data_IF_410704599912
#
_entry.id   IF_410704599912
#
_cell.length_a   1.000
_cell.length_b   1.000
_cell.length_c   1.000
_cell.angle_alpha   90.00
_cell.angle_beta   90.00
_cell.angle_gamma   90.00
#
_symmetry.space_group_name_H-M   'P 1'
#
loop_
_entity.id
_entity.type
_entity.pdbx_description
1 polymer ?
#
# COMPACT_ATOMS: atom_id res chain seq x y z
N UNK A 1 18.03 18.86 0.45
CA UNK A 1 17.37 19.64 -0.09
C UNK A 1 15.86 19.19 0.56
N UNK A 2 15.10 17.89 0.57
CA UNK A 2 14.27 17.55 1.41
C UNK A 2 14.21 17.66 3.06
N UNK A 3 15.41 17.49 3.66
CA UNK A 3 15.30 17.09 4.94
C UNK A 3 15.37 18.76 5.11
N UNK A 4 15.54 20.04 4.48
CA UNK A 4 15.08 21.53 5.20
C UNK A 4 14.02 21.14 5.43
N UNK A 5 12.89 21.18 4.13
CA UNK A 5 11.50 20.88 4.53
C UNK A 5 10.73 19.96 5.48
N UNK A 6 11.43 18.80 5.86
CA UNK A 6 10.99 18.24 6.91
C UNK A 6 11.10 18.81 8.20
N UNK A 7 12.39 19.48 8.48
CA UNK A 7 13.36 20.61 9.44
C UNK A 7 12.09 21.92 9.61
N UNK A 8 11.55 22.68 8.34
CA UNK A 8 11.00 23.59 8.36
C UNK A 8 9.31 23.61 9.06
N UNK A 9 9.00 22.28 8.80
CA UNK A 9 7.28 22.32 9.11
C UNK A 9 7.01 21.36 10.68
N UNK A 10 6.85 22.29 11.87
CA UNK A 10 7.17 21.28 12.79
C UNK A 10 6.01 19.90 12.49
N UNK A 11 4.75 20.29 11.89
CA UNK A 11 3.90 18.67 11.74
C UNK A 11 4.64 17.89 11.38
N UNK A 12 5.34 17.88 10.09
CA UNK A 12 5.75 16.88 8.89
C UNK A 12 6.92 16.35 9.79
N UNK A 13 7.72 17.34 10.72
CA UNK A 13 9.22 16.69 11.15
C UNK A 13 8.20 15.73 12.57
N UNK A 14 7.29 16.55 13.06
CA UNK A 14 6.50 15.07 14.18
C UNK A 14 6.49 13.63 13.79
N UNK A 15 5.60 13.46 12.39
CA UNK A 15 5.29 12.61 11.52
C UNK A 15 6.42 11.70 11.64
N UNK A 16 7.63 12.41 10.76
CA UNK A 16 8.69 12.11 10.48
C UNK A 16 9.22 11.09 11.35
N UNK A 17 9.35 11.56 13.13
CA UNK A 17 9.92 11.31 13.80
C UNK A 17 8.76 9.88 14.57
N UNK A 18 7.71 10.49 14.65
CA UNK A 18 6.85 9.00 14.48
C UNK A 18 7.15 7.86 14.01
N UNK A 19 7.38 8.01 12.62
CA UNK A 19 7.58 6.94 11.88
C UNK A 19 8.71 6.25 11.75
N UNK A 20 10.11 6.96 12.34
CA UNK A 20 11.44 6.64 12.54
C UNK A 20 11.56 5.57 13.90
N UNK A 21 10.11 6.31 15.04
CA UNK A 21 10.64 5.40 16.22
C UNK A 21 9.89 3.92 15.60
N UNK A 22 9.61 3.35 14.54
CA UNK A 22 9.63 1.79 14.41
C UNK A 22 10.83 1.29 13.90
N UNK A 23 11.29 -0.22 14.90
CA UNK A 23 12.33 -0.65 14.58
C UNK A 23 12.52 -1.18 12.59
N UNK A 24 13.23 -0.76 11.94
CA UNK A 24 13.54 -1.23 10.31
C UNK A 24 12.52 -0.01 9.59
N UNK A 25 12.08 0.66 9.67
CA UNK A 25 12.06 1.77 8.83
C UNK A 25 13.05 3.18 9.17
N UNK A 26 13.92 3.26 7.63
CA UNK A 26 15.10 4.12 7.27
C UNK A 26 14.48 5.25 6.98
N UNK A 27 14.88 6.53 6.79
CA UNK A 27 14.81 7.51 6.40
C UNK A 27 14.45 7.81 4.78
N UNK A 28 14.60 7.14 3.90
CA UNK A 28 14.14 7.10 2.75
C UNK A 28 12.53 6.66 2.85
N UNK A 29 12.46 5.51 3.41
CA UNK A 29 11.02 4.50 3.87
C UNK A 29 10.32 5.82 4.69
N UNK A 30 10.61 6.39 5.24
CA UNK A 30 9.69 7.29 6.19
C UNK A 30 9.28 8.40 5.35
N UNK A 31 10.40 9.16 4.61
CA UNK A 31 10.00 10.19 3.48
C UNK A 31 9.41 9.64 2.51
N UNK A 32 8.67 8.72 1.75
CA UNK A 32 8.62 7.87 0.72
C UNK A 32 6.90 7.96 1.76
N UNK A 33 6.15 7.16 2.97
CA UNK A 33 5.68 7.07 3.94
C UNK A 33 4.77 8.65 3.73
N UNK A 34 5.38 9.44 4.15
CA UNK A 34 5.43 10.69 4.15
C UNK A 34 4.56 11.89 2.70
N UNK A 35 5.06 11.31 1.67
CA UNK A 35 5.02 11.93 0.44
C UNK A 35 3.81 11.00 -0.09
N UNK A 36 3.44 9.83 0.25
CA UNK A 36 2.33 9.12 -0.45
C UNK A 36 1.12 9.21 0.33
N UNK A 37 1.25 9.74 1.45
CA UNK A 37 0.03 10.56 2.85
C UNK A 37 -0.28 11.15 2.37
N UNK A 38 0.73 12.38 2.20
CA UNK A 38 0.19 13.73 1.78
C UNK A 38 0.43 14.12 3.54
N UNK A 39 1.63 13.65 4.02
CA UNK A 39 1.54 14.09 5.86
C UNK A 39 0.31 13.27 6.40
N UNK A 40 -0.29 12.39 6.12
CA UNK A 40 -1.10 11.24 6.57
C UNK A 40 -2.92 12.34 6.65
N UNK A 41 -2.61 13.49 5.72
CA UNK A 41 -3.47 14.29 5.14
C UNK A 41 -5.19 13.30 4.61
N UNK A 42 -4.44 12.18 4.07
CA UNK A 42 -5.36 11.13 3.08
C UNK A 42 -6.28 10.45 4.09
N UNK A 43 -5.47 10.07 5.47
CA UNK A 43 -6.18 8.95 6.38
C UNK A 43 -6.03 7.56 6.09
N UNK A 44 -4.67 7.32 5.33
CA UNK A 44 -4.88 6.05 5.01
C UNK A 44 -4.90 4.61 6.04
N UNK A 45 -5.80 3.81 5.65
CA UNK A 45 -5.88 2.43 6.19
C UNK A 45 -4.93 2.08 6.87
N UNK A 46 -5.04 1.01 8.11
CA UNK A 46 -3.62 0.19 8.17
C UNK A 46 -2.97 -0.20 7.29
N UNK A 47 -3.89 -1.08 6.61
CA UNK A 47 -3.42 -1.63 5.00
C UNK A 47 -2.55 -1.39 4.35
N UNK A 48 -2.76 -0.33 3.84
CA UNK A 48 -2.35 0.58 2.84
C UNK A 48 -1.42 1.17 3.49
N UNK A 49 -0.90 1.71 4.97
CA UNK A 49 0.30 1.75 5.09
C UNK A 49 1.30 1.04 5.33
N UNK A 50 1.14 -0.72 5.91
CA UNK A 50 1.45 -1.79 5.74
C UNK A 50 2.11 -1.86 4.64
N UNK A 51 1.61 -1.79 3.41
CA UNK A 51 1.58 -1.90 2.05
C UNK A 51 2.53 -0.64 1.13
N UNK A 52 2.57 0.78 1.58
CA UNK A 52 3.42 1.77 1.83
C UNK A 52 5.07 0.82 2.40
N UNK A 53 4.75 0.99 3.47
CA UNK A 53 6.15 0.29 3.87
C UNK A 53 6.65 -1.22 3.04
N UNK A 54 5.96 -1.57 2.47
CA UNK A 54 6.84 -2.92 1.76
C UNK A 54 6.51 -3.97 3.12
N UNK A 55 5.95 -4.19 3.65
CA UNK A 55 5.84 -5.23 5.11
C UNK A 55 4.49 -6.06 4.32
N UNK A 56 3.59 -5.99 3.37
CA UNK A 56 2.34 -6.71 3.40
C UNK A 56 2.63 -7.54 1.82
N UNK A 57 3.11 -8.92 2.12
CA UNK A 57 2.64 -9.41 0.70
C UNK A 57 1.31 -9.28 0.24
N UNK A 58 1.41 -8.62 -1.08
CA UNK A 58 0.21 -8.56 -2.53
C UNK A 58 0.16 -9.85 -2.71
N UNK A 59 -0.92 -10.14 -2.38
CA UNK A 59 -2.22 -11.34 -3.10
C UNK A 59 -2.33 -10.92 -4.28
N UNK A 60 -1.07 -10.78 -5.16
CA UNK A 60 -1.79 -11.10 -6.46
C UNK A 60 -2.89 -11.59 -7.27
N UNK A 61 -4.09 -11.66 -7.00
CA UNK A 61 -5.01 -12.17 -7.09
C UNK A 61 -5.39 -11.73 -8.33
N UNK A 62 -4.62 -11.43 -9.49
CA UNK A 62 -4.76 -11.31 -10.68
C UNK A 62 -5.55 -12.31 -11.82
N UNK A 63 -6.87 -12.38 -11.66
CA UNK A 63 -7.99 -13.11 -12.06
C UNK A 63 -7.02 -13.85 -13.51
N UNK A 64 -6.88 -14.65 -13.80
CA UNK A 64 -6.46 -15.75 -14.08
C UNK A 64 -7.44 -17.21 -13.58
N UNK A 65 -8.56 -16.69 -14.48
CA UNK A 65 -9.74 -17.24 -14.06
C UNK A 65 -9.29 -18.62 -14.29
N UNK A 66 -8.92 -20.03 -13.44
CA UNK A 66 -8.94 -21.21 -13.55
C UNK A 66 -10.12 -21.24 -13.70
N UNK A 67 -10.41 -21.94 -15.07
CA UNK A 67 -11.98 -22.18 -16.02
C UNK A 67 -11.29 -23.36 -16.74
N UNK A 68 -9.96 -24.00 -16.89
CA UNK A 68 -9.92 -25.20 -16.82
C UNK A 68 -11.06 -26.10 -16.71
N UNK A 69 -11.91 -26.15 -18.20
CA UNK A 69 -12.41 -27.97 -17.89
C UNK A 69 -13.68 -28.40 -17.24
N UNK A 70 -14.96 -27.96 -17.37
CA UNK A 70 -16.35 -29.03 -17.47
C UNK A 70 -17.07 -29.11 -18.57
N UNK A 71 -16.06 -30.38 -19.10
CA UNK A 71 -17.29 -31.09 -20.38
C UNK A 71 -18.05 -31.43 -19.57
N UNK A 72 -19.17 -31.49 -20.66
CA UNK A 72 -20.31 -32.55 -20.27
C UNK A 72 -21.57 -31.56 -20.34
N UNK A 73 -22.29 -31.56 -21.77
CA UNK A 73 -23.57 -31.81 -21.71
C UNK A 73 -24.86 -30.98 -21.37
N UNK A 74 -25.26 -29.74 -22.54
CA UNK A 74 -26.56 -29.17 -23.02
C UNK A 74 -27.13 -29.55 -24.53
N UNK A 75 -26.62 -30.92 -24.84
CA UNK A 75 -27.96 -31.25 -25.85
C UNK A 75 -29.83 -31.14 -24.97
N UNK A 76 -30.26 -29.67 -25.66
CA UNK A 76 -31.81 -29.99 -25.35
C UNK A 76 -32.27 -28.47 -26.13
N UNK A 77 -32.49 -29.04 -27.42
CA UNK A 77 -33.94 -28.53 -27.91
C UNK A 77 -34.56 -27.19 -27.34
N UNK A 78 -34.66 -26.01 -28.02
CA UNK A 78 -36.00 -25.46 -28.03
C UNK A 78 -36.39 -24.37 -29.13
N UNK A 79 -37.05 -24.86 -30.44
CA UNK A 79 -37.70 -23.65 -31.24
C UNK A 79 -36.91 -22.71 -32.37
#
# INVERSE_FOLDING_TARGET
MIDKIIYEDAWILRNYELIKSVPGIGHLTAIYIICCTNNFASKPSGKQLASYAGVVPFEHSSGSSIKGKNLYTKWQIKT
#
